data_IF_833576175946
#
_entry.id   IF_833576175946
#
_cell.length_a   1.000
_cell.length_b   1.000
_cell.length_c   1.000
_cell.angle_alpha   90.00
_cell.angle_beta   90.00
_cell.angle_gamma   90.00
#
_symmetry.space_group_name_H-M   'P 1'
#
loop_
_entity.id
_entity.type
_entity.pdbx_description
1 polymer ?
#
# COMPACT_ATOMS: atom_id res chain seq x y z
N UNK A 1 24.32 -11.55 -7.42
CA UNK A 1 24.59 -10.50 -6.82
C UNK A 1 25.37 -10.61 -5.33
N UNK A 2 26.44 -10.46 -4.70
CA UNK A 2 27.06 -10.81 -3.24
C UNK A 2 26.69 -9.70 -2.16
N UNK A 3 25.97 -8.48 -3.12
CA UNK A 3 25.14 -7.42 -2.20
C UNK A 3 23.68 -6.29 -2.85
N UNK A 4 22.49 -6.69 -2.55
CA UNK A 4 21.66 -6.03 -2.82
C UNK A 4 21.73 -4.73 -2.75
N UNK A 5 21.82 -3.86 -3.76
CA UNK A 5 22.16 -2.63 -4.53
C UNK A 5 21.07 -1.56 -3.65
N UNK A 6 19.85 -2.35 -3.41
CA UNK A 6 18.48 -1.78 -3.13
C UNK A 6 18.19 -2.14 -1.57
N UNK A 7 18.25 -1.31 -0.99
CA UNK A 7 17.57 -1.85 0.59
C UNK A 7 16.52 -1.01 1.20
N UNK A 8 15.22 -1.33 1.59
CA UNK A 8 14.04 -0.74 1.94
C UNK A 8 14.56 0.45 2.81
N UNK A 9 15.34 0.80 3.59
CA UNK A 9 15.85 2.18 3.51
C UNK A 9 16.14 3.09 2.35
N UNK A 10 16.70 2.69 1.32
CA UNK A 10 16.68 3.48 -0.15
C UNK A 10 15.70 3.96 -0.29
N UNK A 11 14.49 2.57 -0.58
CA UNK A 11 12.82 3.05 -0.92
C UNK A 11 12.09 4.24 0.40
N UNK A 12 12.46 3.78 1.45
CA UNK A 12 11.66 4.08 2.70
C UNK A 12 12.68 5.96 2.23
N UNK A 13 13.28 6.46 2.11
CA UNK A 13 14.09 7.40 1.94
C UNK A 13 13.62 8.59 0.93
N UNK A 14 13.29 7.57 -0.20
CA UNK A 14 12.88 8.27 -1.32
C UNK A 14 11.27 8.56 -1.07
N UNK A 15 10.62 7.90 -0.74
CA UNK A 15 9.14 7.88 0.01
C UNK A 15 8.61 9.13 0.86
N UNK A 16 9.65 8.93 1.93
CA UNK A 16 9.96 9.84 3.28
C UNK A 16 10.09 11.55 2.86
N UNK A 17 11.53 11.42 1.87
CA UNK A 17 11.63 13.05 1.50
C UNK A 17 10.90 13.34 0.62
N UNK A 18 10.64 12.57 -0.41
CA UNK A 18 10.15 13.20 -2.10
C UNK A 18 8.58 12.62 -2.59
N UNK A 19 7.95 12.36 -2.06
CA UNK A 19 6.40 12.22 -2.14
C UNK A 19 5.78 12.47 -0.78
N UNK A 20 4.73 12.91 -1.21
CA UNK A 20 4.01 13.94 -0.17
C UNK A 20 2.74 13.21 -0.32
N UNK A 21 1.78 13.76 -0.02
CA UNK A 21 -0.10 13.77 0.40
C UNK A 21 -0.61 14.34 -1.25
N UNK A 22 0.44 15.42 -0.93
CA UNK A 22 -0.11 16.28 -2.85
C UNK A 22 -0.17 15.42 -3.43
N UNK A 23 0.57 14.13 -3.89
CA UNK A 23 0.46 13.25 -5.48
C UNK A 23 -1.03 12.81 -4.79
N UNK A 24 -1.47 12.57 -3.59
CA UNK A 24 -2.89 11.31 -3.73
C UNK A 24 -4.23 12.21 -3.28
N UNK A 25 -3.90 13.13 -2.60
CA UNK A 25 -5.40 13.98 -2.27
C UNK A 25 -6.07 14.51 -3.40
N UNK A 26 -7.14 14.70 -3.28
CA UNK A 26 -8.31 15.17 -4.30
C UNK A 26 -8.48 16.56 -3.23
N UNK A 27 -9.31 17.40 -4.34
CA UNK A 27 -9.52 18.77 -4.20
C UNK A 27 -11.14 18.56 -2.97
N UNK A 28 -11.39 19.04 -1.70
CA UNK A 28 -12.22 19.05 -1.51
C UNK A 28 -13.53 20.00 -2.14
N UNK A 29 -14.40 19.62 -2.55
CA UNK A 29 -14.98 19.97 -3.66
C UNK A 29 -15.99 20.92 -2.23
N UNK A 30 -16.96 22.24 -2.09
CA UNK A 30 -17.35 23.01 -1.27
C UNK A 30 -18.49 23.37 -2.01
N UNK A 31 -19.73 23.78 -0.89
CA UNK A 31 -20.94 24.35 -1.15
C UNK A 31 -20.68 25.61 -0.23
N UNK A 32 -21.57 26.48 -1.09
CA UNK A 32 -21.90 27.73 -0.27
C UNK A 32 -22.95 27.68 1.30
N UNK A 33 -22.46 28.14 2.43
CA UNK A 33 -22.92 28.38 3.36
C UNK A 33 -24.49 28.09 3.54
N UNK A 34 -25.21 29.02 2.55
CA UNK A 34 -26.89 29.69 2.18
C UNK A 34 -27.28 28.62 1.39
N UNK A 35 -26.68 27.47 0.39
CA UNK A 35 -27.24 26.47 -0.48
C UNK A 35 -28.34 25.97 0.81
N UNK A 36 -29.40 25.38 0.02
CA UNK A 36 -30.24 24.99 -0.07
C UNK A 36 -30.54 23.14 -0.28
N UNK A 37 -30.22 22.48 1.48
CA UNK A 37 -29.97 21.28 1.66
C UNK A 37 -30.67 19.98 0.57
N UNK A 38 -31.56 20.39 0.21
CA UNK A 38 -32.20 19.81 -0.73
C UNK A 38 -31.51 19.45 -2.03
N UNK A 39 -30.52 20.48 -2.99
CA UNK A 39 -30.32 20.59 -3.86
C UNK A 39 -28.50 20.22 -4.16
N UNK A 40 -28.13 20.53 -2.88
CA UNK A 40 -26.76 19.94 -2.35
C UNK A 40 -27.34 18.36 -2.51
N UNK A 41 -28.14 17.74 -1.59
CA UNK A 41 -28.30 16.06 -1.29
C UNK A 41 -28.41 15.76 -2.42
N UNK A 42 -29.29 16.01 -3.59
CA UNK A 42 -29.46 15.67 -4.53
C UNK A 42 -27.87 15.68 -5.78
N UNK A 43 -27.40 16.61 -5.35
CA UNK A 43 -25.93 17.12 -6.36
C UNK A 43 -24.99 15.68 -5.41
N UNK A 44 -25.12 15.90 -4.56
CA UNK A 44 -23.93 15.07 -3.80
C UNK A 44 -24.72 13.40 -4.09
N UNK A 45 -25.95 13.06 -4.29
CA UNK A 45 -26.15 11.71 -4.74
C UNK A 45 -25.69 11.31 -6.25
N UNK A 46 -25.78 12.76 -7.19
CA UNK A 46 -25.74 12.50 -8.21
C UNK A 46 -24.17 12.41 -8.82
N UNK A 47 -23.56 13.42 -8.15
CA UNK A 47 -22.11 13.08 -8.29
C UNK A 47 -21.06 11.81 -6.88
N UNK A 48 -22.10 11.27 -6.05
CA UNK A 48 -21.80 10.11 -5.40
C UNK A 48 -20.59 10.57 -4.77
N UNK A 49 -20.49 11.78 -3.86
CA UNK A 49 -19.79 12.65 -3.08
C UNK A 49 -20.72 12.24 -1.09
N UNK A 50 -19.99 11.59 -0.07
CA UNK A 50 -19.79 11.28 0.76
C UNK A 50 -19.84 12.78 1.93
N UNK A 51 -19.05 13.36 1.35
CA UNK A 51 -18.53 14.40 2.53
C UNK A 51 -18.43 15.92 1.26
N UNK A 52 -18.39 17.28 1.62
CA UNK A 52 -18.29 18.10 0.55
C UNK A 52 -17.69 19.47 1.90
N UNK A 53 -16.74 20.40 1.17
CA UNK A 53 -17.04 21.29 2.10
C UNK A 53 -18.00 22.68 2.36
N UNK A 54 -18.24 23.06 3.30
CA UNK A 54 -18.93 24.16 3.63
C UNK A 54 -18.14 25.46 3.52
N UNK A 55 -18.37 26.33 2.29
CA UNK A 55 -17.19 27.49 2.03
C UNK A 55 -18.33 29.11 2.79
N UNK A 56 -17.56 29.62 3.38
CA UNK A 56 -17.77 31.63 3.47
C UNK A 56 -17.20 32.31 3.13
N UNK A 57 -17.55 32.97 2.10
CA UNK A 57 -16.46 33.18 1.24
C UNK A 57 -15.35 32.54 0.15
N UNK A 58 -14.81 32.95 0.08
CA UNK A 58 -13.05 32.22 -0.41
C UNK A 58 -12.49 31.14 0.46
N UNK A 59 -13.24 30.98 1.92
CA UNK A 59 -12.34 29.74 2.64
C UNK A 59 -13.71 28.52 2.68
N UNK A 60 -12.44 27.36 3.04
CA UNK A 60 -13.87 25.94 3.35
C UNK A 60 -13.41 26.34 4.96
N UNK A 61 -14.68 26.38 5.43
CA UNK A 61 -14.78 27.03 7.15
C UNK A 61 -15.00 25.51 7.98
N UNK A 62 -15.65 24.52 6.88
CA UNK A 62 -16.04 23.68 7.74
C UNK A 62 -16.49 22.07 6.33
N UNK A 63 -17.15 21.20 6.55
CA UNK A 63 -17.71 20.46 5.97
C UNK A 63 -19.05 19.52 6.24
N UNK A 64 -19.63 18.85 6.00
CA UNK A 64 -20.95 18.20 5.84
C UNK A 64 -21.11 16.93 5.20
N UNK A 65 -21.60 15.81 5.89
CA UNK A 65 -21.65 14.38 5.45
C UNK A 65 -23.39 14.56 5.35
N UNK A 66 -22.86 13.80 3.75
CA UNK A 66 -23.95 13.41 2.92
C UNK A 66 -25.44 12.65 4.09
N UNK A 67 -24.69 11.88 5.08
CA UNK A 67 -26.18 11.23 5.52
C UNK A 67 -27.01 12.12 6.97
N UNK A 68 -25.78 13.11 6.84
CA UNK A 68 -26.60 14.56 7.83
C UNK A 68 -27.46 15.10 7.37
N UNK A 69 -27.14 15.47 5.63
CA UNK A 69 -28.60 16.02 4.99
C UNK A 69 -29.70 14.96 4.42
N UNK A 70 -29.06 14.04 4.64
CA UNK A 70 -30.50 13.09 4.68
C UNK A 70 -31.61 12.61 5.10
N UNK A 71 -31.14 13.01 7.06
CA UNK A 71 -31.76 12.96 7.93
C UNK A 71 -32.47 14.97 7.83
N UNK A 72 -31.49 15.79 8.03
CA UNK A 72 -32.15 17.09 8.13
C UNK A 72 -32.99 17.37 6.58
N UNK A 73 -33.26 16.78 5.69
CA UNK A 73 -34.34 17.43 4.48
C UNK A 73 -34.41 18.75 3.91
N UNK A 74 -34.02 19.76 4.91
CA UNK A 74 -34.51 20.93 4.47
C UNK A 74 -34.05 21.98 5.30
N UNK A 75 -33.87 23.11 4.70
CA UNK A 75 -32.62 23.92 5.49
C UNK A 75 -31.78 24.44 5.12
N UNK A 76 -30.58 25.80 5.61
CA UNK A 76 -29.55 25.97 4.94
C UNK A 76 -28.59 24.57 5.17
N UNK A 77 -27.43 24.63 4.21
CA UNK A 77 -26.47 23.66 4.61
C UNK A 77 -25.35 24.11 5.41
N UNK A 78 -25.11 25.49 6.08
CA UNK A 78 -24.72 25.81 7.32
C UNK A 78 -25.08 25.13 7.94
N UNK A 79 -26.41 25.29 8.60
CA UNK A 79 -26.84 25.02 9.68
C UNK A 79 -26.69 23.39 10.30
N UNK A 80 -25.99 22.91 9.26
CA UNK A 80 -25.48 21.52 9.49
C UNK A 80 -23.99 21.01 9.53
N UNK A 81 -23.10 22.13 9.24
CA UNK A 81 -21.76 22.29 9.22
C UNK A 81 -21.28 21.64 10.27
N UNK A 82 -19.94 20.68 10.15
CA UNK A 82 -19.33 20.14 10.98
C UNK A 82 -18.02 20.79 10.89
N UNK A 83 -16.94 21.15 12.10
CA UNK A 83 -15.80 21.27 12.26
C UNK A 83 -14.61 20.86 11.81
N UNK A 84 -13.77 21.69 11.51
CA UNK A 84 -12.66 20.14 10.93
C UNK A 84 -12.07 20.16 12.12
N UNK A 85 -11.52 18.97 13.02
CA UNK A 85 -11.11 18.44 13.94
C UNK A 85 -10.08 18.02 13.76
N UNK A 86 -8.74 18.55 14.33
CA UNK A 86 -7.33 18.44 14.11
C UNK A 86 -7.21 16.91 13.93
N UNK A 87 -7.50 15.86 14.64
CA UNK A 87 -7.09 14.34 13.94
C UNK A 87 -7.56 13.79 12.69
N UNK A 88 -8.50 14.82 11.99
CA UNK A 88 -9.14 14.84 10.91
C UNK A 88 -8.17 15.64 9.99
N UNK A 89 -7.00 16.05 9.96
CA UNK A 89 -6.66 17.03 9.39
C UNK A 89 -4.81 16.87 9.34
N UNK A 90 -4.61 16.61 7.93
CA UNK A 90 -3.25 16.34 7.68
C UNK A 90 -2.62 17.23 6.73
N UNK A 91 -0.92 17.39 6.98
CA UNK A 91 -0.62 18.65 6.18
C UNK A 91 0.10 18.15 4.33
N UNK A 92 -0.61 19.40 3.99
CA UNK A 92 -0.14 18.54 2.11
C UNK A 92 1.21 18.12 2.07
N UNK A 93 2.39 18.58 2.81
CA UNK A 93 3.51 18.52 3.00
C UNK A 93 3.95 17.03 3.70
N UNK A 94 2.94 16.19 4.27
CA UNK A 94 3.08 15.25 4.74
C UNK A 94 4.11 14.16 3.80
N UNK A 95 4.89 13.33 4.34
CA UNK A 95 5.15 12.21 3.62
C UNK A 95 4.19 11.04 3.42
N UNK A 96 4.13 10.58 1.91
CA UNK A 96 3.15 9.37 1.65
C UNK A 96 3.47 8.49 2.29
N UNK A 97 4.60 7.90 2.73
CA UNK A 97 4.60 6.65 3.62
C UNK A 97 3.84 6.58 5.27
N UNK A 98 3.64 7.81 5.80
CA UNK A 98 2.90 8.25 7.02
C UNK A 98 1.42 8.05 6.89
N UNK A 99 0.72 8.07 5.55
CA UNK A 99 -0.65 8.00 5.35
C UNK A 99 -0.85 6.73 5.69
N UNK A 100 -0.64 5.92 5.49
CA UNK A 100 -1.05 4.62 5.67
C UNK A 100 -1.71 4.24 7.31
N UNK A 101 -0.23 4.28 8.34
CA UNK A 101 -0.90 4.16 9.40
C UNK A 101 -2.40 5.34 10.25
N UNK A 102 -2.12 5.89 9.63
CA UNK A 102 -3.34 7.03 9.78
C UNK A 102 -4.65 6.87 9.28
N UNK A 103 -4.70 6.35 7.93
CA UNK A 103 -6.25 5.92 7.32
C UNK A 103 -6.29 4.35 8.12
N UNK A 104 -5.55 3.98 8.33
CA UNK A 104 -6.26 2.45 9.26
C UNK A 104 -6.88 3.12 10.30
N UNK A 105 -6.86 3.89 10.92
CA UNK A 105 -7.41 4.91 12.43
C UNK A 105 -8.59 5.47 11.61
N UNK A 106 -8.28 5.88 10.62
CA UNK A 106 -9.31 7.49 10.69
C UNK A 106 -9.55 7.31 9.11
N UNK A 107 -10.65 6.55 8.39
CA UNK A 107 -10.56 6.63 6.91
C UNK A 107 -10.80 7.42 6.01
N UNK A 108 -10.62 8.74 6.63
CA UNK A 108 -10.67 9.66 5.30
C UNK A 108 -10.00 11.13 6.10
N UNK A 109 -8.99 11.74 5.86
CA UNK A 109 -8.57 12.89 5.69
C UNK A 109 -8.49 14.31 5.12
N UNK A 110 -8.97 15.12 5.83
CA UNK A 110 -9.04 16.63 5.47
C UNK A 110 -7.58 17.33 5.10
N UNK A 111 -7.11 17.90 4.01
CA UNK A 111 -5.72 18.46 3.67
C UNK A 111 -5.28 19.53 3.94
N UNK A 112 -4.76 20.15 4.66
CA UNK A 112 -4.23 21.22 5.10
C UNK A 112 -3.34 22.05 3.88
N UNK A 113 -3.35 22.70 3.13
CA UNK A 113 -2.70 23.67 2.45
C UNK A 113 -2.76 25.09 2.99
N UNK A 114 -1.24 25.36 3.54
CA UNK A 114 -0.81 26.18 4.77
C UNK A 114 -1.96 26.82 5.58
N UNK A 115 -2.75 27.52 5.74
CA UNK A 115 -3.72 27.84 6.61
C UNK A 115 -5.08 27.81 6.55
N UNK A 116 -5.48 27.08 5.05
CA UNK A 116 -6.91 26.67 4.59
C UNK A 116 -6.99 24.68 4.50
N UNK A 117 -7.87 24.04 4.45
CA UNK A 117 -8.67 23.37 4.35
C UNK A 117 -8.66 23.20 2.78
N UNK A 118 -8.00 22.68 2.06
CA UNK A 118 -8.04 22.61 0.31
C UNK A 118 -8.59 21.48 -0.27
N UNK A 119 -8.03 20.69 0.88
CA UNK A 119 -7.91 18.86 0.12
C UNK A 119 -8.57 17.95 1.13
N UNK A 120 -8.99 16.54 0.30
CA UNK A 120 -9.52 15.49 0.87
C UNK A 120 -8.17 14.59 0.61
N UNK A 121 -8.55 13.42 1.51
CA UNK A 121 -7.75 11.98 1.31
C UNK A 121 -8.28 10.77 2.06
N UNK A 122 -8.72 9.79 1.34
CA UNK A 122 -9.49 8.22 1.79
C UNK A 122 -8.63 7.64 1.47
N UNK A 123 -9.26 6.21 2.39
CA UNK A 123 -9.12 4.79 1.97
C UNK A 123 -9.03 4.72 0.35
N UNK A 124 -9.83 5.04 -0.58
CA UNK A 124 -9.60 5.63 -1.98
C UNK A 124 -8.44 5.27 -2.62
N UNK A 125 -8.24 6.86 -2.44
CA UNK A 125 -6.98 7.06 -2.98
C UNK A 125 -5.74 6.18 -2.72
N UNK A 126 -5.62 5.51 -2.03
CA UNK A 126 -4.34 4.54 -1.60
C UNK A 126 -4.53 3.47 -3.38
N UNK A 127 -5.51 3.92 -4.02
CA UNK A 127 -5.96 2.89 -4.99
C UNK A 127 -4.58 3.53 -6.61
N UNK A 128 -4.42 5.00 -5.99
CA UNK A 128 -3.46 6.15 -7.05
C UNK A 128 -2.24 5.30 -7.14
N UNK A 129 -1.35 5.84 -8.07
CA UNK A 129 -0.33 5.51 -8.52
C UNK A 129 0.94 5.36 -7.38
N UNK A 130 1.07 6.51 -7.08
CA UNK A 130 2.02 6.61 -6.05
C UNK A 130 2.38 6.11 -4.55
N UNK A 131 0.98 5.50 -4.21
CA UNK A 131 1.12 4.22 -3.14
C UNK A 131 1.20 3.01 -3.87
N UNK A 132 0.37 2.53 -5.37
CA UNK A 132 0.73 1.53 -6.12
C UNK A 132 2.17 1.30 -6.57
N UNK A 133 3.21 2.42 -6.25
CA UNK A 133 4.60 2.59 -6.61
C UNK A 133 5.20 2.22 -5.14
N UNK A 134 4.87 2.61 -4.39
CA UNK A 134 5.35 2.37 -2.80
C UNK A 134 4.93 0.56 -2.32
N UNK A 135 3.89 0.50 -2.41
CA UNK A 135 3.24 -1.30 -2.18
C UNK A 135 4.34 -2.32 -3.51
N UNK A 136 4.35 -1.74 -4.88
CA UNK A 136 5.01 -2.15 -5.31
C UNK A 136 6.84 -2.65 -5.00
N UNK A 137 7.52 -1.44 -4.78
CA UNK A 137 8.94 -0.93 -4.10
C UNK A 137 9.12 -2.27 -3.11
N UNK A 138 7.91 -1.90 -1.98
CA UNK A 138 8.04 -3.10 -1.14
C UNK A 138 8.18 -4.68 -1.12
N UNK A 139 7.14 -5.19 -2.34
CA UNK A 139 6.62 -6.41 -2.45
C UNK A 139 8.12 -6.96 -3.23
N UNK A 140 8.17 -5.98 -4.29
CA UNK A 140 9.50 -6.58 -4.61
C UNK A 140 11.08 -6.14 -4.05
N UNK A 141 11.27 -5.32 -2.75
CA UNK A 141 12.36 -5.31 -2.01
C UNK A 141 12.14 -7.12 -1.42
N UNK A 142 10.99 -7.26 -0.90
CA UNK A 142 10.96 -8.54 -0.13
C UNK A 142 10.56 -9.79 -0.98
N UNK A 143 10.74 -9.81 -2.24
CA UNK A 143 10.94 -10.65 -3.13
C UNK A 143 12.16 -10.92 -3.52
N UNK A 144 13.11 -10.13 -3.55
CA UNK A 144 14.64 -9.84 -3.83
C UNK A 144 15.17 -10.19 -2.62
N UNK A 145 14.90 -10.21 -1.47
CA UNK A 145 15.75 -10.72 -0.11
C UNK A 145 15.18 -12.10 0.45
N UNK A 146 13.99 -11.89 0.04
CA UNK A 146 14.00 -13.63 0.08
C UNK A 146 14.57 -14.42 -0.70
N UNK A 147 15.15 -13.93 -2.25
CA UNK A 147 16.12 -14.99 -3.12
C UNK A 147 17.40 -14.50 -2.51
N UNK A 148 17.67 -13.28 -1.95
CA UNK A 148 19.57 -13.44 -1.03
C UNK A 148 19.59 -14.34 -0.33
N UNK A 149 18.40 -14.20 0.76
CA UNK A 149 18.21 -15.53 1.70
C UNK A 149 18.37 -17.41 1.14
N UNK A 150 17.94 -17.35 0.17
CA UNK A 150 17.56 -18.98 -0.53
C UNK A 150 19.29 -18.77 -0.93
N UNK A 151 19.81 -17.99 -1.91
CA UNK A 151 21.43 -18.24 -1.76
C UNK A 151 22.45 -18.67 -0.87
N UNK A 152 21.92 -17.51 0.45
CA UNK A 152 22.87 -17.81 1.55
C UNK A 152 22.49 -19.36 2.16
N UNK A 153 21.40 -19.82 2.26
CA UNK A 153 21.05 -20.94 3.22
C UNK A 153 21.04 -22.10 1.89
N UNK A 154 21.00 -22.20 0.67
CA UNK A 154 21.22 -23.53 -0.43
C UNK A 154 21.99 -23.01 -1.34
N UNK A 155 23.58 -23.06 -0.77
CA UNK A 155 24.50 -23.05 -1.73
C UNK A 155 24.82 -24.23 -2.63
N UNK A 156 25.62 -23.65 -4.08
CA UNK A 156 25.41 -25.06 -4.91
C UNK A 156 24.52 -25.44 -5.45
N UNK A 157 23.42 -25.16 -5.30
CA UNK A 157 22.12 -25.07 -6.09
C UNK A 157 21.82 -26.32 -5.22
N UNK A 158 21.95 -26.63 -4.21
CA UNK A 158 21.05 -27.40 -3.22
C UNK A 158 19.82 -27.54 -2.73
N UNK A 159 19.28 -26.10 -3.24
CA UNK A 159 17.34 -25.69 -3.30
C UNK A 159 17.16 -26.63 -4.18
N UNK A 160 16.83 -27.14 -5.02
CA UNK A 160 16.62 -28.00 -6.03
C UNK A 160 16.25 -29.18 -5.51
N UNK A 161 16.46 -30.13 -4.32
CA UNK A 161 16.07 -31.08 -3.74
C UNK A 161 14.65 -30.83 -2.73
N UNK A 162 14.59 -29.32 -2.39
CA UNK A 162 13.48 -29.16 -1.18
C UNK A 162 12.22 -28.41 -2.20
N UNK A 163 12.31 -28.83 -3.73
CA UNK A 163 10.96 -27.76 -4.39
C UNK A 163 10.53 -29.01 -5.51
N UNK A 164 9.20 -29.26 -5.63
CA UNK A 164 8.88 -30.37 -6.22
C UNK A 164 9.76 -30.32 -8.20
N UNK A 165 9.83 -31.47 -8.23
CA UNK A 165 10.30 -31.57 -9.46
C UNK A 165 9.98 -30.63 -10.45
N UNK A 166 8.32 -30.50 -10.86
CA UNK A 166 7.81 -29.68 -11.63
C UNK A 166 8.03 -28.06 -11.65
N UNK A 167 8.38 -27.81 -10.17
CA UNK A 167 8.59 -26.28 -9.88
C UNK A 167 10.31 -26.02 -10.57
N UNK A 168 10.87 -27.22 -10.06
CA UNK A 168 12.44 -27.14 -11.09
C UNK A 168 12.59 -26.47 -12.37
N UNK A 169 11.54 -27.61 -12.46
CA UNK A 169 11.61 -27.83 -14.46
C UNK A 169 11.18 -26.40 -15.26
N UNK A 170 9.99 -25.85 -14.41
CA UNK A 170 9.70 -24.28 -14.50
C UNK A 170 11.03 -23.51 -14.86
N UNK A 171 11.65 -23.50 -13.62
CA UNK A 171 12.61 -22.40 -13.54
C UNK A 171 13.93 -22.63 -14.52
N UNK A 172 14.27 -24.35 -14.79
CA UNK A 172 15.24 -24.47 -15.77
C UNK A 172 14.13 -23.76 -17.13
N UNK A 173 13.37 -24.25 -17.34
CA UNK A 173 13.04 -23.76 -18.67
C UNK A 173 12.84 -22.52 -19.37
N UNK A 174 12.35 -21.96 -18.14
CA UNK A 174 12.69 -19.92 -18.33
C UNK A 174 14.13 -19.62 -18.22
N UNK A 175 14.84 -20.50 -17.85
CA UNK A 175 16.27 -20.05 -17.68
C UNK A 175 16.66 -20.35 -19.04
N UNK A 176 16.60 -22.03 -19.49
CA UNK A 176 17.38 -21.95 -21.41
C UNK A 176 16.74 -21.06 -22.12
N UNK A 177 15.14 -20.84 -21.91
CA UNK A 177 14.05 -19.53 -22.80
C UNK A 177 15.59 -18.16 -22.98
N UNK A 178 15.95 -17.84 -21.73
CA UNK A 178 16.67 -16.43 -21.13
C UNK A 178 17.92 -16.63 -22.05
N UNK A 179 19.11 -17.92 -21.83
CA UNK A 179 20.38 -18.26 -22.56
C UNK A 179 19.85 -18.21 -24.02
N UNK A 180 18.96 -18.29 -24.63
CA UNK A 180 18.67 -18.76 -26.29
C UNK A 180 18.68 -16.94 -26.49
N UNK A 181 18.34 -16.33 -25.65
CA UNK A 181 18.27 -14.71 -25.73
C UNK A 181 19.83 -14.20 -25.06
N UNK A 182 20.44 -14.90 -24.55
CA UNK A 182 22.00 -14.24 -24.34
C UNK A 182 21.33 -13.03 -22.88
N UNK A 183 19.70 -13.08 -22.23
CA UNK A 183 19.80 -12.56 -21.01
C UNK A 183 20.01 -13.22 -19.71
N UNK A 184 20.39 -14.86 -20.13
CA UNK A 184 20.59 -15.73 -18.55
C UNK A 184 21.29 -14.92 -17.68
N UNK A 185 20.95 -14.90 -16.52
CA UNK A 185 21.82 -14.47 -14.96
C UNK A 185 21.85 -16.18 -14.25
N UNK A 186 21.36 -16.48 -13.11
CA UNK A 186 21.61 -17.56 -12.32
C UNK A 186 20.29 -18.24 -12.74
N UNK A 187 20.42 -19.85 -12.39
CA UNK A 187 19.61 -20.63 -12.44
C UNK A 187 18.29 -20.02 -11.38
N UNK A 188 19.13 -20.03 -10.13
CA UNK A 188 17.90 -19.47 -8.97
C UNK A 188 17.85 -18.26 -9.12
N UNK A 189 17.61 -17.06 -9.84
CA UNK A 189 16.78 -15.88 -10.20
C UNK A 189 15.88 -15.95 -11.18
N UNK A 190 15.64 -17.72 -11.74
CA UNK A 190 14.00 -17.92 -12.08
C UNK A 190 13.31 -18.54 -11.31
N UNK A 191 13.39 -18.70 -9.96
CA UNK A 191 12.44 -18.82 -8.94
C UNK A 191 11.70 -17.85 -9.02
N UNK A 192 10.50 -18.56 -8.44
CA UNK A 192 9.26 -17.90 -8.48
C UNK A 192 8.86 -17.10 -7.10
N UNK A 193 7.88 -16.23 -6.36
CA UNK A 193 7.41 -15.56 -5.27
C UNK A 193 7.62 -17.11 -4.61
N UNK A 194 6.58 -17.66 -4.87
CA UNK A 194 5.98 -18.99 -4.09
C UNK A 194 7.19 -20.01 -4.03
N UNK A 195 8.36 -20.14 -4.46
CA UNK A 195 9.20 -20.93 -4.25
C UNK A 195 10.04 -20.67 -3.46
N UNK A 196 10.40 -19.08 -3.51
CA UNK A 196 11.38 -18.68 -2.45
C UNK A 196 10.67 -18.48 -1.31
N UNK A 197 9.63 -18.25 -1.08
CA UNK A 197 8.80 -18.52 0.19
C UNK A 197 9.09 -20.01 0.83
N UNK A 198 8.83 -20.60 0.14
CA UNK A 198 8.98 -22.63 0.16
C UNK A 198 10.31 -22.81 0.98
N UNK A 199 11.21 -22.48 -0.07
CA UNK A 199 12.46 -22.65 0.95
C UNK A 199 12.86 -22.20 2.19
N UNK A 200 12.28 -20.43 2.29
CA UNK A 200 12.57 -19.98 3.44
C UNK A 200 12.16 -20.49 4.60
N UNK A 201 10.69 -21.08 4.26
CA UNK A 201 10.09 -21.36 5.88
C UNK A 201 10.39 -22.21 6.04
N UNK A 202 10.61 -23.30 4.70
CA UNK A 202 11.51 -24.55 4.91
C UNK A 202 12.85 -24.72 6.16
N UNK A 203 13.33 -23.37 6.05
CA UNK A 203 14.81 -23.35 7.15
C UNK A 203 14.30 -23.20 8.61
N UNK A 204 14.41 -23.66 8.96
CA UNK A 204 13.80 -23.36 11.13
C UNK A 204 14.80 -22.06 11.03
N UNK A 205 16.14 -22.23 11.28
CA UNK A 205 17.08 -20.82 11.27
C UNK A 205 16.18 -19.62 11.07
N UNK A 206 15.44 -19.46 9.65
CA UNK A 206 15.32 -18.68 9.45
C UNK A 206 14.13 -18.08 9.43
N UNK A 207 12.87 -19.38 10.22
CA UNK A 207 11.75 -18.43 10.90
C UNK A 207 11.61 -18.05 11.92
N UNK A 208 13.17 -18.24 12.97
CA UNK A 208 13.67 -17.55 14.05
C UNK A 208 14.38 -16.50 13.81
N UNK A 209 14.90 -16.32 13.17
CA UNK A 209 15.87 -15.03 12.87
C UNK A 209 14.85 -14.16 12.05
N UNK A 210 13.64 -14.20 11.30
CA UNK A 210 12.85 -13.52 10.72
C UNK A 210 11.40 -13.26 11.77
N UNK A 211 11.41 -13.69 12.62
CA UNK A 211 10.62 -13.87 13.91
C UNK A 211 9.28 -14.21 12.99
N UNK A 212 9.37 -15.19 12.31
CA UNK A 212 7.75 -15.51 11.90
C UNK A 212 7.64 -16.51 12.84
N UNK A 213 6.40 -16.37 13.81
CA UNK A 213 5.57 -16.79 14.62
C UNK A 213 4.69 -18.31 14.67
N UNK A 214 5.49 -18.49 13.30
CA UNK A 214 5.23 -20.27 12.90
C UNK A 214 5.21 -20.40 11.11
N UNK A 215 5.71 -21.18 10.72
CA UNK A 215 5.44 -21.82 9.75
C UNK A 215 4.03 -21.45 8.89
N UNK A 216 2.70 -21.88 9.73
CA UNK A 216 1.59 -21.72 8.81
C UNK A 216 1.33 -19.92 9.23
N UNK A 217 1.79 -19.15 9.61
CA UNK A 217 1.61 -17.54 9.86
C UNK A 217 2.61 -17.24 8.76
N UNK A 218 3.79 -17.79 9.08
CA UNK A 218 4.91 -17.10 7.48
C UNK A 218 3.95 -17.15 6.15
N UNK A 219 3.59 -18.84 5.94
CA UNK A 219 2.93 -19.01 4.29
C UNK A 219 1.94 -18.30 4.32
N UNK A 220 0.90 -17.56 5.09
CA UNK A 220 -0.16 -17.08 4.98
C UNK A 220 0.08 -15.80 4.37
N UNK A 221 0.86 -15.36 5.05
CA UNK A 221 1.73 -13.81 5.17
C UNK A 221 2.44 -13.49 4.06
N UNK A 222 2.99 -14.47 3.27
CA UNK A 222 3.93 -14.38 2.19
C UNK A 222 2.75 -15.05 1.05
N UNK A 223 1.82 -15.21 1.53
CA UNK A 223 0.69 -15.82 0.04
C UNK A 223 0.07 -14.49 0.11
N UNK A 224 -0.50 -13.62 0.90
CA UNK A 224 -1.01 -12.10 0.73
C UNK A 224 0.31 -11.61 0.35
N UNK A 225 1.51 -11.41 0.58
CA UNK A 225 2.44 -10.48 -0.44
C UNK A 225 2.29 -10.81 -1.68
N UNK A 226 2.09 -12.37 -2.06
CA UNK A 226 2.27 -12.55 -3.52
C UNK A 226 1.38 -12.14 -4.31
N UNK A 227 0.15 -12.56 -3.13
CA UNK A 227 -1.49 -11.44 -4.00
C UNK A 227 -1.71 -10.72 -4.27
N UNK A 228 -0.62 -9.54 -3.58
CA UNK A 228 -0.60 -7.85 -3.59
C UNK A 228 0.40 -7.81 -4.29
N UNK A 229 0.99 -8.70 -4.85
CA UNK A 229 2.13 -8.54 -6.41
C UNK A 229 1.29 -8.57 -7.59
N UNK A 230 0.98 -9.78 -7.55
CA UNK A 230 0.15 -10.20 -8.65
C UNK A 230 -1.12 -8.66 -9.18
N UNK A 231 -2.08 -8.20 -8.12
CA UNK A 231 -2.96 -6.78 -8.20
C UNK A 231 -2.23 -5.96 -8.98
N UNK A 232 -0.92 -6.03 -8.13
CA UNK A 232 -0.07 -4.46 -8.47
C UNK A 232 0.09 -4.82 -9.96
N UNK A 233 0.91 -5.82 -10.13
CA UNK A 233 1.38 -6.12 -11.67
C UNK A 233 -0.12 -6.08 -12.58
N UNK A 234 -1.07 -6.25 -12.33
CA UNK A 234 -2.30 -6.42 -13.24
C UNK A 234 -3.07 -5.26 -13.15
N UNK A 235 -2.86 -4.20 -12.15
CA UNK A 235 -3.54 -2.99 -12.43
C UNK A 235 -4.94 -3.29 -11.49
N UNK A 236 -5.26 -4.41 -10.96
CA UNK A 236 -6.38 -4.55 -10.06
C UNK A 236 -6.62 -4.03 -8.76
N UNK A 237 -7.84 -4.12 -8.25
CA UNK A 237 -8.43 -3.38 -7.40
C UNK A 237 -7.37 -3.95 -6.11
N UNK A 238 -6.58 -3.12 -5.27
CA UNK A 238 -6.12 -4.06 -4.15
C UNK A 238 -6.37 -4.41 -3.39
N UNK A 239 -7.93 -4.20 -2.43
CA UNK A 239 -8.51 -4.50 -1.89
C UNK A 239 -9.53 -5.43 -2.19
N UNK A 240 -9.71 -6.29 -2.97
CA UNK A 240 -10.39 -7.46 -3.83
C UNK A 240 -10.52 -8.39 -3.11
N UNK A 241 -11.33 -9.12 -2.28
CA UNK A 241 -11.52 -9.52 -1.30
C UNK A 241 -11.06 -9.79 0.07
N UNK A 242 -10.23 -8.82 0.36
CA UNK A 242 -9.85 -7.99 1.74
C UNK A 242 -10.34 -6.45 1.71
N UNK A 243 -10.12 -6.21 3.18
CA UNK A 243 -10.11 -4.71 3.45
C UNK A 243 -9.04 -4.00 3.41
N UNK A 244 -9.20 -2.24 3.59
CA UNK A 244 -8.25 -1.38 3.36
C UNK A 244 -7.39 -1.44 4.69
N UNK A 245 -7.93 -1.77 6.14
CA UNK A 245 -7.10 -2.54 7.12
C UNK A 245 -6.08 -3.53 7.18
N UNK A 246 -6.70 -4.26 6.13
CA UNK A 246 -5.66 -5.28 5.64
C UNK A 246 -4.58 -5.17 4.72
N UNK A 247 -4.77 -4.50 3.77
CA UNK A 247 -3.45 -3.92 2.93
C UNK A 247 -2.29 -2.61 3.75
N UNK A 248 -3.25 -2.04 4.82
CA UNK A 248 -2.17 -1.19 5.16
C UNK A 248 -1.47 -2.13 6.32
N UNK A 249 -2.16 -3.51 7.04
CA UNK A 249 -1.30 -4.56 8.01
C UNK A 249 -0.33 -4.68 7.07
N UNK A 250 -0.62 -5.54 6.21
CA UNK A 250 0.20 -6.12 5.11
C UNK A 250 1.40 -5.11 4.70
N UNK A 251 1.12 -3.90 4.22
CA UNK A 251 2.58 -3.10 4.02
C UNK A 251 3.32 -2.91 5.47
N UNK A 252 2.45 -2.83 6.11
CA UNK A 252 3.79 -2.71 6.97
C UNK A 252 4.36 -3.87 7.80
N UNK A 253 3.69 -4.98 8.09
CA UNK A 253 4.42 -6.19 8.17
C UNK A 253 5.51 -6.71 6.80
N UNK A 254 5.12 -6.58 6.18
CA UNK A 254 6.22 -6.37 4.93
C UNK A 254 7.59 -5.52 4.99
N UNK A 255 7.29 -4.28 5.17
CA UNK A 255 8.07 -3.24 5.76
C UNK A 255 9.17 -3.91 7.29
N UNK A 256 8.27 -4.75 8.01
CA UNK A 256 8.78 -5.05 9.21
C UNK A 256 9.82 -6.31 8.99
N UNK A 257 9.13 -7.48 7.98
CA UNK A 257 10.25 -8.51 7.56
C UNK A 257 11.29 -8.00 6.84
N UNK A 258 11.25 -7.12 6.14
CA UNK A 258 12.51 -6.38 5.14
C UNK A 258 13.38 -6.37 5.95
N UNK A 259 13.46 -5.35 6.98
CA UNK A 259 14.34 -5.13 7.77
C UNK A 259 14.71 -6.20 8.27
N UNK A 260 14.28 -7.11 9.08
CA UNK A 260 14.81 -8.35 9.66
C UNK A 260 15.41 -9.13 8.35
N UNK A 261 14.84 -9.38 7.07
CA UNK A 261 15.59 -10.18 6.47
C UNK A 261 17.24 -9.09 5.84
N UNK A 262 16.86 -7.78 6.37
CA UNK A 262 18.37 -7.09 5.99
C UNK A 262 19.40 -7.52 7.09
N UNK A 263 18.60 -7.91 8.14
CA UNK A 263 19.84 -8.06 8.93
C UNK A 263 20.81 -9.67 9.53
N UNK A 264 20.35 -10.49 8.55
CA UNK A 264 20.68 -11.44 8.27
C UNK A 264 21.80 -11.53 6.86
N UNK A 265 22.86 -11.92 7.78
CA UNK A 265 24.16 -11.93 6.82
C UNK A 265 24.69 -13.33 6.11
#
# INVERSE_FOLDING_TARGET
MKHLKSRSQDLRSLFENNITIEYVAEPLKAVSYQAEVAEVLQWMEAQDFDVVGIETGDNITGYIERSCLIQAKSGKCGDYQRVFHSQELIAISTPLMKLLPILRQTPRLFVLDCNQVSGIVTCGDLQKAPVRMLLFGLVTLLEMNLLRLVRLYYPQDSWQKFLKPERVEIAKRLWRESQERNEATDLLDYLQFCDKRELVLNQPELLEQLELKSKRFGERFLKSAEQLRNRLAHAQNLVTGSSWKDLISLAEAMEKLLIRCEEIE
#
